data_IF_510940044675
#
_entry.id   IF_510940044675
#
_cell.length_a   1.000
_cell.length_b   1.000
_cell.length_c   1.000
_cell.angle_alpha   90.00
_cell.angle_beta   90.00
_cell.angle_gamma   90.00
#
_symmetry.space_group_name_H-M   'P 1'
#
loop_
_entity.id
_entity.type
_entity.pdbx_description
1 polymer ?
#
# COMPACT_ATOMS: atom_id res chain seq x y z
N UNK A 1 -14.89 1.43 -8.41
CA UNK A 1 -14.79 0.19 -7.80
C UNK A 1 -13.45 -0.93 -7.84
N UNK A 2 -12.03 -0.62 -8.70
CA UNK A 2 -11.13 -1.12 -9.03
C UNK A 2 -10.18 -0.63 -7.59
N UNK A 3 -10.48 0.72 -7.27
CA UNK A 3 -10.11 0.99 -5.99
C UNK A 3 -10.03 0.68 -4.66
N UNK A 4 -11.74 0.45 -4.63
CA UNK A 4 -12.04 -0.19 -3.19
C UNK A 4 -11.72 -1.83 -3.06
N UNK A 5 -11.71 -2.54 -4.64
CA UNK A 5 -11.11 -3.83 -4.23
C UNK A 5 -9.85 -4.13 -4.20
N UNK A 6 -8.77 -2.90 -4.67
CA UNK A 6 -7.47 -2.96 -4.16
C UNK A 6 -7.01 -2.88 -3.18
N UNK A 7 -7.72 -1.82 -2.38
CA UNK A 7 -7.64 -1.44 -1.03
C UNK A 7 -7.84 -2.76 -0.07
N UNK A 8 -9.77 -3.39 -0.22
CA UNK A 8 -9.76 -4.57 0.65
C UNK A 8 -8.88 -5.67 0.27
N UNK A 9 -8.45 -6.43 -1.17
CA UNK A 9 -7.50 -7.27 -1.07
C UNK A 9 -5.96 -6.80 -0.60
N UNK A 10 -5.27 -5.82 -0.09
CA UNK A 10 -4.50 -5.50 0.42
C UNK A 10 -4.19 -5.82 1.77
N UNK A 11 -5.52 -5.51 2.49
CA UNK A 11 -5.81 -5.23 3.62
C UNK A 11 -6.47 -6.59 4.13
N UNK A 12 -6.96 -7.65 3.31
CA UNK A 12 -7.40 -9.10 3.55
C UNK A 12 -5.70 -10.12 3.16
N UNK A 13 -5.33 -9.78 2.44
CA UNK A 13 -3.72 -9.83 2.15
C UNK A 13 -2.75 -10.05 3.95
N UNK A 14 -2.84 -8.90 4.26
CA UNK A 14 -2.25 -8.80 5.93
C UNK A 14 -2.65 -9.43 6.96
N UNK A 15 -4.28 -9.20 7.13
CA UNK A 15 -4.68 -10.10 8.16
C UNK A 15 -4.90 -11.34 8.21
N UNK A 16 -4.71 -11.94 6.85
CA UNK A 16 -4.61 -13.39 6.63
C UNK A 16 -3.64 -13.91 6.33
N UNK A 17 -2.34 -12.97 6.05
CA UNK A 17 -1.17 -13.51 6.11
C UNK A 17 -0.41 -14.29 5.16
N UNK A 18 -1.84 -14.27 3.61
CA UNK A 18 -1.62 -15.14 2.50
C UNK A 18 -1.31 -14.25 1.35
N UNK A 19 -1.06 -14.55 0.27
CA UNK A 19 -1.27 -14.48 -0.73
C UNK A 19 0.03 -12.98 -1.73
N UNK A 20 0.20 -12.42 -1.86
CA UNK A 20 1.24 -11.37 -2.73
C UNK A 20 0.49 -10.20 -3.34
N UNK A 21 1.07 -9.35 -3.81
CA UNK A 21 1.03 -8.16 -4.51
C UNK A 21 0.75 -8.69 -5.31
N UNK A 22 -0.51 -8.41 -6.29
CA UNK A 22 -0.85 -8.49 -7.85
C UNK A 22 -0.70 -8.12 -9.00
N UNK A 23 -0.90 -6.65 -8.60
CA UNK A 23 -0.53 -5.55 -9.93
C UNK A 23 -0.49 -4.49 -8.86
N UNK A 24 0.41 -3.28 -9.83
CA UNK A 24 0.40 -2.06 -9.39
C UNK A 24 -0.91 -1.02 -8.73
N UNK A 25 -2.04 -1.46 -9.16
CA UNK A 25 -3.11 -0.54 -7.94
C UNK A 25 -2.97 -1.02 -6.47
N UNK A 26 -2.82 -2.29 -6.58
CA UNK A 26 -2.99 -3.13 -4.71
C UNK A 26 -1.18 -2.60 -4.36
N UNK A 27 -0.09 -2.27 -5.20
CA UNK A 27 1.16 -1.96 -4.80
C UNK A 27 1.47 -0.26 -4.59
N UNK A 28 0.67 0.43 -5.24
CA UNK A 28 0.33 1.89 -4.80
C UNK A 28 -0.60 2.04 -3.81
N UNK A 29 -1.63 1.23 -3.24
CA UNK A 29 -2.43 1.72 -1.78
C UNK A 29 -1.11 1.15 -0.91
N UNK A 30 -0.96 -0.09 -1.11
CA UNK A 30 0.49 -0.42 0.25
C UNK A 30 1.47 0.60 0.13
N UNK A 31 1.88 1.03 -0.88
CA UNK A 31 2.86 2.02 -0.79
C UNK A 31 2.39 3.38 -0.24
N UNK A 32 1.01 4.01 -0.41
CA UNK A 32 0.60 4.90 0.39
C UNK A 32 0.73 4.81 1.97
N UNK A 33 0.82 3.19 2.13
CA UNK A 33 0.47 2.73 3.58
C UNK A 33 1.76 2.70 4.20
N UNK A 34 2.74 2.48 4.01
CA UNK A 34 4.39 3.32 3.81
C UNK A 34 4.21 4.32 4.11
N UNK A 35 3.99 5.22 3.51
CA UNK A 35 4.15 6.68 3.75
C UNK A 35 3.38 6.99 5.22
N UNK A 36 2.13 6.31 5.42
CA UNK A 36 1.52 6.20 6.50
C UNK A 36 2.15 6.07 7.61
N UNK A 37 2.83 4.59 7.66
CA UNK A 37 3.57 4.39 9.16
C UNK A 37 5.18 4.73 9.38
N UNK A 38 5.44 5.08 8.54
CA UNK A 38 6.90 5.82 8.36
C UNK A 38 6.83 7.43 8.63
N UNK A 39 5.35 8.06 8.21
CA UNK A 39 5.23 9.18 8.13
C UNK A 39 6.33 9.83 7.33
N UNK A 40 6.58 9.89 6.21
CA UNK A 40 7.56 10.01 4.64
C UNK A 40 6.30 10.36 3.93
N UNK A 41 6.69 11.68 2.90
CA UNK A 41 6.51 12.32 2.32
C UNK A 41 6.92 11.77 0.98
N UNK A 42 6.14 11.95 -0.33
CA UNK A 42 6.45 11.55 -1.92
C UNK A 42 5.85 12.13 -2.46
N UNK A 43 6.02 12.28 -3.94
CA UNK A 43 5.47 12.96 -4.67
C UNK A 43 3.87 11.94 -5.24
N UNK A 44 2.79 13.26 -4.87
CA UNK A 44 1.70 12.25 -5.54
C UNK A 44 1.41 11.77 -7.19
N UNK A 45 2.69 12.29 -7.64
CA UNK A 45 2.76 12.16 -9.26
C UNK A 45 3.76 10.86 -9.41
N UNK A 46 4.15 10.46 -8.94
CA UNK A 46 5.31 9.90 -8.59
C UNK A 46 5.02 8.38 -9.40
N UNK A 47 5.78 7.73 -10.01
CA UNK A 47 5.88 6.92 -11.16
C UNK A 47 6.31 5.50 -10.20
N UNK A 48 5.92 4.51 -11.06
CA UNK A 48 6.04 2.73 -10.36
C UNK A 48 7.36 2.17 -9.90
N UNK A 49 7.86 2.75 -10.75
CA UNK A 49 9.83 2.24 -10.91
C UNK A 49 10.20 2.70 -9.43
N UNK A 50 10.19 4.38 -9.79
CA UNK A 50 10.59 5.54 -8.60
C UNK A 50 10.47 5.38 -6.95
N UNK A 51 8.94 4.81 -6.88
CA UNK A 51 8.14 4.77 -6.31
C UNK A 51 8.40 3.35 -5.13
N UNK A 52 8.62 1.91 -6.21
CA UNK A 52 9.25 0.87 -5.61
C UNK A 52 10.63 1.13 -4.76
N UNK A 53 11.84 1.50 -5.52
CA UNK A 53 13.02 1.91 -5.21
C UNK A 53 12.89 2.82 -3.72
N UNK A 54 11.77 3.59 -3.75
CA UNK A 54 11.50 4.52 -2.77
C UNK A 54 10.81 3.72 -1.13
N UNK A 55 10.02 3.19 -1.68
CA UNK A 55 9.51 2.02 -0.98
C UNK A 55 10.51 0.64 0.04
N UNK A 56 11.41 0.13 -0.93
CA UNK A 56 11.93 -0.42 -1.02
C UNK A 56 13.37 -0.06 0.36
N UNK A 57 13.84 1.42 0.27
CA UNK A 57 14.38 2.20 0.86
C UNK A 57 13.99 2.63 2.41
N UNK A 58 12.24 2.75 2.76
CA UNK A 58 11.39 3.08 3.47
C UNK A 58 11.35 2.05 4.40
N UNK A 59 11.19 0.22 3.77
CA UNK A 59 11.11 -0.72 4.78
C UNK A 59 12.46 -1.64 5.30
N UNK A 60 13.52 -1.03 4.50
CA UNK A 60 14.93 -0.96 5.29
C UNK A 60 14.83 -0.35 6.73
N UNK A 61 14.43 0.83 6.28
CA UNK A 61 14.51 1.85 7.82
C UNK A 61 13.55 1.95 9.47
N UNK A 62 12.65 0.75 8.60
CA UNK A 62 11.03 0.97 9.22
C UNK A 62 11.10 -0.37 10.14
N UNK A 63 10.63 -0.63 11.30
CA UNK A 63 10.67 -1.81 12.21
C UNK A 63 8.76 -1.73 12.29
N UNK A 64 8.33 -3.11 11.76
CA UNK A 64 7.24 -3.40 11.36
C UNK A 64 6.67 -3.16 13.19
N UNK A 65 5.52 -2.83 13.52
CA UNK A 65 4.81 -2.67 14.81
C UNK A 65 4.05 -4.23 15.36
N UNK A 66 3.85 -4.55 14.36
CA UNK A 66 2.46 -5.53 14.57
C UNK A 66 2.43 -6.69 13.22
N UNK A 67 2.32 -8.29 13.08
CA UNK A 67 2.16 -8.85 12.21
C UNK A 67 1.46 -8.37 10.49
N UNK A 68 0.17 -7.37 10.88
CA UNK A 68 0.00 -7.02 9.27
C UNK A 68 1.34 -6.01 8.97
N UNK A 69 1.70 -5.14 9.64
CA UNK A 69 2.74 -4.33 8.70
C UNK A 69 3.91 -5.15 8.13
N UNK A 70 4.60 -6.45 9.37
CA UNK A 70 5.56 -7.09 8.86
C UNK A 70 5.05 -7.89 7.44
N UNK A 71 4.03 -8.54 7.57
CA UNK A 71 3.00 -9.11 5.92
C UNK A 71 3.08 -7.86 4.86
N UNK A 72 2.72 -6.74 5.37
CA UNK A 72 2.68 -5.33 4.31
C UNK A 72 4.24 -5.29 3.67
N UNK A 73 5.00 -5.53 4.50
CA UNK A 73 6.54 -4.90 4.10
C UNK A 73 7.21 -6.27 3.21
N UNK A 74 6.76 -7.59 3.99
CA UNK A 74 7.42 -8.37 2.76
C UNK A 74 7.01 -8.60 1.82
N UNK A 75 5.34 -8.42 1.20
CA UNK A 75 4.78 -8.30 0.05
C UNK A 75 5.32 -7.06 -1.03
N UNK A 76 5.81 -6.01 -0.06
CA UNK A 76 5.98 -5.18 -1.08
C UNK A 76 7.60 -5.29 -1.14
N UNK A 77 8.73 -5.69 -0.46
CA UNK A 77 9.97 -6.26 -0.97
C UNK A 77 10.00 -7.21 -1.78
N UNK A 78 8.76 -8.04 -2.31
CA UNK A 78 9.11 -8.96 -3.46
C UNK A 78 8.45 -8.49 -4.80
N UNK A 79 7.23 -7.67 -4.32
CA UNK A 79 6.75 -7.15 -5.82
C UNK A 79 7.70 -5.75 -6.40
N UNK A 80 7.50 -6.18 -7.94
CA UNK A 80 8.45 -5.72 -8.60
C UNK A 80 7.33 -4.27 -9.43
N UNK A 81 7.36 -3.22 -9.19
CA UNK A 81 6.07 -2.64 -10.80
C UNK A 81 6.41 -2.93 -11.94
N UNK A 82 5.62 -2.62 -12.33
CA UNK A 82 5.81 -2.44 -14.05
C UNK A 82 4.94 -0.62 -14.41
N UNK A 83 5.88 -0.70 -15.64
CA UNK A 83 6.09 0.69 -15.54
C UNK A 83 4.42 1.32 -16.19
N UNK A 84 2.75 0.34 -15.97
CA UNK A 84 1.75 0.70 -16.37
C UNK A 84 1.27 2.13 -15.27
N UNK A 85 0.82 3.17 -15.26
CA UNK A 85 0.40 3.98 -14.45
C UNK A 85 -0.74 4.99 -14.93
N UNK A 86 -1.64 4.99 -13.78
CA UNK A 86 -2.78 5.65 -14.31
C UNK A 86 -3.38 6.33 -13.05
N UNK A 87 -4.63 7.54 -13.21
CA UNK A 87 -4.87 8.22 -12.30
C UNK A 87 -5.61 7.55 -10.78
N UNK A 88 -6.22 6.04 -11.08
CA UNK A 88 -6.10 5.22 -9.95
C UNK A 88 -5.65 4.78 -9.06
N UNK A 89 -4.25 4.46 -9.92
CA UNK A 89 -2.89 4.13 -8.86
C UNK A 89 -2.66 5.52 -8.18
N UNK A 90 -2.98 6.93 -8.53
CA UNK A 90 -2.45 8.05 -7.68
C UNK A 90 -3.48 8.30 -6.13
N UNK A 91 -5.38 8.14 -6.56
CA UNK A 91 -5.81 7.88 -5.96
C UNK A 91 -5.50 6.91 -4.92
N UNK A 92 -5.48 5.44 -5.15
CA UNK A 92 -4.80 4.64 -3.90
C UNK A 92 -3.40 5.10 -3.53
N UNK A 93 -2.63 5.18 -3.64
CA UNK A 93 -1.41 5.79 -3.09
C UNK A 93 -1.90 7.23 -1.97
N UNK A 94 -3.05 7.62 -2.56
CA UNK A 94 -3.27 8.99 -1.34
C UNK A 94 -4.51 8.21 -0.19
N UNK A 95 -5.12 7.02 -0.75
CA UNK A 95 -6.26 6.55 0.22
C UNK A 95 -5.48 5.99 0.98
N UNK A 96 -3.86 5.62 0.94
CA UNK A 96 -3.04 4.71 1.64
C UNK A 96 -2.75 5.36 2.30
N UNK A 97 -1.86 6.41 2.09
CA UNK A 97 -1.50 7.74 2.74
C UNK A 97 -2.52 8.52 3.89
N UNK A 98 -3.49 8.73 3.47
CA UNK A 98 -4.95 8.77 4.33
C UNK A 98 -5.71 8.31 5.14
N UNK A 99 -5.57 6.49 5.33
CA UNK A 99 -5.82 5.57 5.07
C UNK A 99 -6.30 5.86 7.11
N UNK A 100 -7.69 5.72 7.86
CA UNK A 100 -7.69 5.59 8.95
C UNK A 100 -8.64 4.83 9.72
N UNK A 101 -8.72 3.87 8.77
CA UNK A 101 -9.38 2.45 9.10
C UNK A 101 -8.82 1.16 9.09
N UNK A 102 -7.46 1.51 9.52
CA UNK A 102 -6.11 0.72 9.23
C UNK A 102 -6.30 -1.26 9.69
N UNK A 103 -6.48 -1.92 8.87
CA UNK A 103 -6.64 -3.22 8.80
C UNK A 103 -8.46 -3.96 8.61
N UNK A 104 -8.99 -2.68 9.01
CA UNK A 104 -10.53 -3.01 8.39
C UNK A 104 -10.74 -3.18 7.05
N UNK A 105 -11.93 -4.25 7.07
CA UNK A 105 -11.99 -4.46 5.42
C UNK A 105 -12.96 -4.09 4.93
N UNK A 106 -14.22 -3.39 6.07
CA UNK A 106 -15.09 -2.72 5.88
C UNK A 106 -15.29 -1.21 6.12
N UNK A 107 -15.53 -0.57 5.73
CA UNK A 107 -15.51 1.23 6.46
C UNK A 107 -16.69 1.16 6.65
N UNK A 108 -16.96 1.87 8.16
CA UNK A 108 -17.82 2.24 8.89
C UNK A 108 -18.79 3.41 7.89
N UNK A 109 -20.20 3.01 7.90
CA UNK A 109 -21.23 3.86 6.93
C UNK A 109 -20.97 5.32 8.38
N UNK A 110 -20.57 6.56 7.79
CA UNK A 110 -20.57 7.34 8.36
C UNK A 110 -22.27 7.85 8.22
N UNK A 111 -22.31 7.96 9.64
CA UNK A 111 -23.66 7.69 10.13
C UNK A 111 -24.33 9.31 9.57
#
# INVERSE_FOLDING_TARGET
MVTSIARQSVIIKCNMQKSVLTGNYEFYYAAGLIAKLSGVEFSEDIKPIELGEFVHQEIEKTEPKDEQEKYLFSMLKDYKPTEEYDEQMKELLLWGKSEKYLWMVTVPEQG
#
